data_IF_762170568875
#
_entry.id   IF_762170568875
#
_cell.length_a   1.000
_cell.length_b   1.000
_cell.length_c   1.000
_cell.angle_alpha   90.00
_cell.angle_beta   90.00
_cell.angle_gamma   90.00
#
_symmetry.space_group_name_H-M   'P 1'
#
loop_
_entity.id
_entity.type
_entity.pdbx_description
1 polymer ?
#
# COMPACT_ATOMS: atom_id res chain seq x y z
N UNK A 1 -1.30 -5.22 -9.84
CA UNK A 1 -1.67 -4.31 -9.39
C UNK A 1 -0.82 -3.70 -8.44
N UNK A 2 -0.84 -3.92 -7.64
CA UNK A 2 0.44 -3.54 -5.98
C UNK A 2 1.73 -3.66 -7.18
N UNK A 3 1.74 -4.27 -7.66
CA UNK A 3 3.35 -4.78 -8.11
C UNK A 3 4.01 -3.84 -8.96
N UNK A 4 3.47 -3.19 -9.75
CA UNK A 4 3.49 -1.54 -10.71
C UNK A 4 2.94 0.22 -10.05
N UNK A 5 2.11 -0.44 -9.57
CA UNK A 5 1.62 1.29 -8.53
C UNK A 5 1.20 0.46 -7.31
N UNK A 6 1.65 1.04 -6.32
CA UNK A 6 1.20 0.99 -4.91
C UNK A 6 -0.08 1.42 -4.81
N UNK A 7 -1.34 1.21 -4.21
CA UNK A 7 -2.80 1.91 -3.75
C UNK A 7 -3.14 1.53 -2.16
N UNK A 8 -4.01 2.63 -1.93
CA UNK A 8 -4.53 2.58 -0.60
C UNK A 8 -5.70 1.29 -0.91
N UNK A 9 -5.35 1.07 0.57
CA UNK A 9 -6.49 -0.07 1.01
C UNK A 9 -7.77 -0.11 0.60
N UNK A 10 -7.82 1.80 0.37
CA UNK A 10 -9.53 1.80 0.65
C UNK A 10 -10.00 1.49 -1.52
N UNK A 11 -8.55 2.48 -1.67
CA UNK A 11 -8.62 2.41 -3.35
C UNK A 11 -8.78 0.61 -3.55
N UNK A 12 -7.91 0.02 -3.28
CA UNK A 12 -7.84 -1.11 -3.46
C UNK A 12 -9.29 -2.03 -3.38
N UNK A 13 -9.94 -1.90 -2.08
CA UNK A 13 -10.74 -2.27 -2.24
C UNK A 13 -12.47 -1.98 -2.86
N UNK A 14 -11.75 -0.38 -3.60
CA UNK A 14 -12.93 0.10 -4.14
C UNK A 14 -12.70 -0.40 -5.59
N UNK A 15 -11.42 -0.46 -6.16
CA UNK A 15 -11.14 -1.36 -7.87
C UNK A 15 -11.60 -2.89 -7.74
N UNK A 16 -11.27 -3.30 -6.81
CA UNK A 16 -12.10 -4.78 -6.45
C UNK A 16 -13.38 -4.89 -5.84
N UNK A 17 -14.12 -3.59 -6.03
CA UNK A 17 -15.40 -3.99 -5.59
C UNK A 17 -16.11 -5.07 -6.02
N UNK A 18 -16.09 -5.58 -6.95
CA UNK A 18 -16.52 -6.53 -8.09
C UNK A 18 -16.48 -7.89 -7.25
N UNK A 19 -15.52 -8.63 -6.01
CA UNK A 19 -15.21 -9.22 -5.30
C UNK A 19 -15.59 -9.11 -3.67
N UNK A 20 -15.92 -9.88 -3.16
CA UNK A 20 -16.81 -9.33 -1.73
C UNK A 20 -15.28 -8.80 -1.06
N UNK A 21 -15.62 -7.80 -0.46
CA UNK A 21 -14.90 -6.86 0.46
C UNK A 21 -13.95 -7.92 1.84
N UNK A 22 -14.77 -8.60 2.10
CA UNK A 22 -13.56 -9.80 2.87
C UNK A 22 -12.77 -10.61 2.11
N UNK A 23 -12.81 -11.08 1.33
CA UNK A 23 -12.49 -11.58 0.63
C UNK A 23 -10.55 -10.83 -0.07
N UNK A 24 -10.98 -9.45 -0.28
CA UNK A 24 -9.81 -8.50 -0.87
C UNK A 24 -8.99 -8.18 0.55
N UNK A 25 -9.72 -8.22 1.58
CA UNK A 25 -8.43 -8.36 2.94
C UNK A 25 -7.77 -9.40 3.09
N UNK A 26 -8.95 -10.97 3.40
CA UNK A 26 -7.61 -11.76 3.24
C UNK A 26 -6.90 -12.10 2.42
N UNK A 27 -6.67 -11.77 0.83
CA UNK A 27 -5.90 -12.53 0.16
C UNK A 27 -5.06 -11.19 -0.21
N UNK A 28 -4.92 -9.97 0.49
CA UNK A 28 -3.96 -9.02 0.60
C UNK A 28 -3.00 -9.62 2.09
N UNK A 29 -3.67 -9.74 3.25
CA UNK A 29 -3.19 -10.04 4.27
C UNK A 29 -2.59 -11.99 4.17
N UNK A 30 -2.98 -12.55 2.65
CA UNK A 30 -2.19 -13.49 2.91
C UNK A 30 -0.69 -13.52 1.44
N UNK A 31 -1.03 -12.30 0.82
CA UNK A 31 0.00 -11.70 -0.02
C UNK A 31 1.50 -11.52 0.65
N UNK A 32 0.84 -10.62 1.87
CA UNK A 32 2.25 -10.14 2.98
C UNK A 32 2.30 -10.89 3.65
N UNK A 33 1.90 -11.94 4.11
CA UNK A 33 2.52 -13.25 4.87
C UNK A 33 3.63 -14.03 4.15
N UNK A 34 3.01 -14.18 2.98
CA UNK A 34 4.05 -14.71 2.06
C UNK A 34 5.27 -14.00 1.28
N UNK A 35 4.99 -12.96 2.11
CA UNK A 35 6.03 -11.52 1.35
C UNK A 35 6.53 -11.26 -0.08
N UNK A 36 5.19 -11.43 -0.14
CA UNK A 36 4.65 -10.80 -1.77
C UNK A 36 4.35 -9.41 -1.82
N UNK A 37 3.60 -9.16 -0.73
CA UNK A 37 3.13 -7.62 -0.92
C UNK A 37 3.82 -7.09 0.84
N UNK A 38 3.73 -5.73 1.02
CA UNK A 38 3.82 -4.84 2.11
C UNK A 38 3.06 -4.54 1.85
N UNK A 39 2.70 -3.36 3.40
CA UNK A 39 1.86 -2.59 3.94
C UNK A 39 3.24 -1.16 3.96
N UNK A 40 2.85 0.08 4.09
CA UNK A 40 3.73 1.12 4.13
C UNK A 40 2.60 2.33 4.53
N UNK A 41 2.95 2.93 5.77
CA UNK A 41 2.13 4.10 6.22
C UNK A 41 3.09 5.36 5.74
N UNK A 42 2.21 6.05 4.98
CA UNK A 42 2.94 7.39 4.33
C UNK A 42 1.60 8.43 4.82
N UNK A 43 2.37 9.74 5.36
CA UNK A 43 1.22 10.74 5.62
C UNK A 43 -0.08 10.23 6.63
N UNK A 44 0.22 8.93 7.97
CA UNK A 44 -0.86 8.36 8.14
C UNK A 44 -1.56 7.53 7.59
N UNK A 45 -1.00 7.54 6.22
CA UNK A 45 -2.53 6.15 4.99
C UNK A 45 -1.57 5.06 4.92
N UNK A 46 -2.38 4.29 5.07
CA UNK A 46 -1.85 2.85 4.26
C UNK A 46 -1.56 2.61 3.22
N UNK A 47 -0.54 2.06 2.74
CA UNK A 47 -0.45 1.80 0.90
C UNK A 47 0.10 0.62 0.76
N UNK A 48 -0.49 -0.40 -0.32
CA UNK A 48 -0.05 -1.70 0.02
C UNK A 48 0.64 -1.75 -1.37
N UNK A 49 2.12 -2.25 -1.44
CA UNK A 49 2.91 -2.00 -2.43
C UNK A 49 3.55 -3.92 -2.56
N UNK A 50 3.93 -3.86 -3.96
CA UNK A 50 5.36 -5.06 -3.92
C UNK A 50 6.28 -5.08 -2.82
N UNK A 51 6.47 -6.68 -1.97
CA UNK A 51 7.66 -6.36 -1.42
C UNK A 51 9.10 -5.89 -2.09
N UNK A 52 9.80 -6.15 -2.94
CA UNK A 52 11.04 -5.93 -4.32
C UNK A 52 10.77 -4.28 -3.92
N UNK A 53 9.53 -3.84 -3.73
CA UNK A 53 9.67 -2.33 -4.05
C UNK A 53 10.39 -1.52 -3.09
N UNK A 54 11.41 -0.83 -2.89
CA UNK A 54 11.95 -0.12 -2.11
C UNK A 54 11.60 1.07 -2.15
N UNK A 55 11.23 1.28 -0.31
CA UNK A 55 10.55 3.12 -0.27
C UNK A 55 11.45 3.39 1.10
N UNK A 56 11.88 4.78 1.27
CA UNK A 56 12.88 4.95 1.56
C UNK A 56 11.59 5.29 3.31
N UNK A 57 12.18 5.44 4.87
CA UNK A 57 11.75 5.24 5.70
C UNK A 57 10.77 6.49 5.56
N UNK A 58 9.73 6.63 6.64
CA UNK A 58 9.06 7.82 6.97
C UNK A 58 9.55 9.04 7.54
N UNK A 59 10.82 9.58 7.97
CA UNK A 59 12.45 10.31 7.82
C UNK A 59 12.35 10.75 6.68
N UNK A 60 12.71 9.79 5.88
CA UNK A 60 13.13 10.63 4.21
C UNK A 60 11.46 11.30 3.26
N UNK A 61 10.55 10.46 3.69
CA UNK A 61 8.77 10.86 2.95
C UNK A 61 9.03 12.37 3.17
N UNK A 62 8.99 12.97 5.35
CA UNK A 62 8.87 14.47 5.62
C UNK A 62 9.84 15.28 5.02
N UNK A 63 11.25 14.22 4.45
CA UNK A 63 12.15 15.52 3.86
C UNK A 63 11.99 15.92 2.66
N UNK A 64 11.04 15.53 1.92
CA UNK A 64 10.31 15.37 0.41
C UNK A 64 8.89 16.48 0.44
N UNK A 65 8.91 16.33 1.48
CA UNK A 65 7.56 16.83 1.87
C UNK A 65 7.74 18.70 1.38
N UNK A 66 6.84 19.28 0.17
CA UNK A 66 6.73 20.75 -0.40
C UNK A 66 7.05 21.50 0.79
N UNK A 67 7.55 22.05 0.97
CA UNK A 67 7.32 23.52 2.33
C UNK A 67 6.79 24.45 1.70
N UNK A 68 5.24 24.27 1.95
CA UNK A 68 4.31 25.14 2.17
C UNK A 68 4.75 26.24 2.64
N UNK A 69 5.36 27.51 1.93
CA UNK A 69 5.47 29.12 2.03
C UNK A 69 5.12 29.66 1.88
#
# INVERSE_FOLDING_TARGET
>A
IITRHPMRQEELEQALARWTPGHVREALRDLAASGQAQVIERYGMRFWSAAPSHYPDETHSLAAAPKHR
#
